data_IF_415325980171
#
_entry.id   IF_415325980171
#
_cell.length_a   1.000
_cell.length_b   1.000
_cell.length_c   1.000
_cell.angle_alpha   90.00
_cell.angle_beta   90.00
_cell.angle_gamma   90.00
#
_symmetry.space_group_name_H-M   'P 1'
#
loop_
_entity.id
_entity.type
_entity.pdbx_description
1 polymer ?
#
# COMPACT_ATOMS: atom_id res chain seq x y z
N UNK A 1 -1.78 -13.49 -3.79
CA UNK A 1 -0.71 -12.10 -4.35
C UNK A 1 -1.61 -11.78 -5.61
N UNK A 2 -2.11 -9.77 -5.72
CA UNK A 2 -2.56 -9.73 -6.72
C UNK A 2 -1.40 -9.49 -7.75
N UNK A 3 -1.50 -10.33 -9.27
CA UNK A 3 -0.79 -9.56 -10.30
C UNK A 3 0.09 -8.68 -10.26
N UNK A 4 1.13 -8.55 -10.35
CA UNK A 4 2.31 -6.98 -10.26
C UNK A 4 3.12 -7.18 -11.99
N UNK A 5 2.88 -6.69 -12.70
CA UNK A 5 3.18 -6.99 -13.78
C UNK A 5 2.86 -5.56 -15.00
N UNK A 6 4.40 -5.76 -15.90
CA UNK A 6 4.13 -4.30 -17.26
C UNK A 6 4.45 -4.84 -18.30
N UNK A 7 4.04 -4.11 -19.34
CA UNK A 7 4.12 -4.71 -20.73
C UNK A 7 5.04 -3.30 -21.36
N UNK A 8 6.32 -3.81 -21.80
CA UNK A 8 7.25 -2.84 -22.46
C UNK A 8 7.03 -3.12 -23.61
N UNK A 9 7.57 -2.32 -24.46
CA UNK A 9 7.74 -2.25 -25.86
C UNK A 9 9.08 -1.32 -26.08
N UNK A 10 9.89 -1.78 -27.23
CA UNK A 10 11.22 -0.80 -27.32
C UNK A 10 10.50 0.28 -28.19
N UNK A 11 11.13 1.32 -27.91
CA UNK A 11 10.89 2.05 -29.02
C UNK A 11 12.66 2.31 -30.82
N UNK A 12 11.50 1.62 -31.30
CA UNK A 12 12.50 2.33 -32.74
C UNK A 12 12.30 3.35 -33.48
N UNK A 13 13.23 4.07 -34.22
CA UNK A 13 13.11 5.28 -35.03
C UNK A 13 13.32 4.80 -36.54
N UNK A 14 12.05 4.76 -36.94
CA UNK A 14 11.70 4.25 -38.59
C UNK A 14 11.62 2.79 -38.72
N UNK A 15 10.41 2.28 -39.39
CA UNK A 15 9.99 1.00 -40.06
C UNK A 15 9.94 -0.49 -39.86
N UNK A 16 10.51 -0.51 -38.00
CA UNK A 16 10.98 -2.44 -37.81
C UNK A 16 9.83 -2.36 -37.16
N UNK A 17 9.43 -4.03 -36.94
CA UNK A 17 8.82 -4.18 -35.95
C UNK A 17 9.21 -4.25 -34.66
N UNK A 18 8.25 -3.54 -33.56
CA UNK A 18 8.58 -3.17 -32.41
C UNK A 18 8.20 -4.65 -31.42
N UNK A 19 9.23 -4.66 -30.83
CA UNK A 19 8.90 -6.19 -29.33
C UNK A 19 8.58 -5.57 -28.44
N UNK A 20 7.74 -6.17 -27.79
CA UNK A 20 6.84 -6.24 -26.51
C UNK A 20 6.84 -7.38 -26.16
N UNK A 21 7.07 -7.11 -24.38
CA UNK A 21 7.22 -8.08 -23.47
C UNK A 21 6.69 -8.16 -22.07
N UNK A 22 5.56 -8.84 -20.98
CA UNK A 22 4.92 -8.82 -20.55
C UNK A 22 6.47 -9.39 -19.47
N UNK A 23 6.45 -8.64 -18.27
CA UNK A 23 7.49 -8.80 -17.28
C UNK A 23 6.73 -8.74 -16.18
N UNK A 24 6.55 -9.50 -15.15
CA UNK A 24 6.35 -9.60 -13.78
C UNK A 24 7.66 -8.78 -12.84
N UNK A 25 7.09 -8.43 -11.95
CA UNK A 25 7.57 -7.21 -10.79
C UNK A 25 8.29 -8.19 -9.83
N UNK A 26 10.03 -8.25 -9.37
CA UNK A 26 10.61 -7.15 -9.56
C UNK A 26 11.50 -7.61 -11.22
N UNK A 27 11.55 -6.97 -11.73
CA UNK A 27 12.08 -7.20 -13.59
C UNK A 27 13.85 -7.69 -13.14
N UNK A 28 13.85 -8.73 -13.59
CA UNK A 28 15.46 -8.70 -13.94
C UNK A 28 16.19 -8.42 -14.96
N UNK A 29 17.20 -7.91 -14.67
CA UNK A 29 17.52 -6.93 -15.40
C UNK A 29 18.46 -7.94 -17.22
N UNK A 30 18.60 -8.94 -16.63
CA UNK A 30 19.31 -9.48 -17.78
C UNK A 30 18.23 -10.29 -18.99
N UNK A 31 17.25 -10.52 -17.72
CA UNK A 31 16.07 -10.82 -18.73
C UNK A 31 15.27 -10.67 -19.52
N UNK A 32 15.48 -8.59 -18.66
CA UNK A 32 14.83 -7.68 -19.52
C UNK A 32 15.55 -7.65 -20.81
N UNK A 33 16.76 -7.42 -20.90
CA UNK A 33 17.85 -7.10 -21.73
C UNK A 33 17.51 -8.42 -23.10
N UNK A 34 17.60 -9.56 -22.56
CA UNK A 34 17.52 -11.06 -23.42
C UNK A 34 15.81 -10.86 -24.41
N UNK A 35 14.83 -10.82 -23.43
CA UNK A 35 13.65 -10.52 -24.03
C UNK A 35 13.56 -9.28 -24.93
N UNK A 36 13.92 -7.90 -25.11
CA UNK A 36 14.04 -6.90 -25.70
C UNK A 36 14.98 -6.52 -26.32
N UNK A 37 16.13 -6.90 -26.02
CA UNK A 37 16.94 -6.36 -26.86
C UNK A 37 17.88 -5.15 -26.84
N UNK A 38 16.79 -4.46 -25.97
CA UNK A 38 17.93 -3.24 -25.43
C UNK A 38 17.83 -3.19 -23.85
N UNK A 39 18.73 -2.10 -23.59
CA UNK A 39 20.11 -2.12 -22.07
C UNK A 39 18.88 -1.26 -21.39
N UNK A 40 18.32 -1.72 -19.78
CA UNK A 40 17.41 -0.83 -19.07
C UNK A 40 17.57 0.36 -19.07
N UNK A 41 18.72 1.15 -18.65
CA UNK A 41 19.36 2.14 -18.90
C UNK A 41 19.03 3.41 -19.88
N UNK A 42 18.78 2.29 -20.88
CA UNK A 42 19.38 2.85 -22.65
C UNK A 42 17.29 4.84 -22.88
N UNK A 43 16.75 3.83 -22.19
CA UNK A 43 15.28 5.05 -22.72
C UNK A 43 14.74 4.31 -23.88
N UNK A 44 15.49 3.31 -24.47
CA UNK A 44 15.34 2.99 -25.69
C UNK A 44 13.78 1.92 -25.50
N UNK A 45 12.89 2.04 -24.40
CA UNK A 45 11.45 1.17 -24.16
C UNK A 45 10.81 2.29 -23.68
N UNK A 46 9.40 1.82 -22.86
CA UNK A 46 8.40 2.47 -23.04
C UNK A 46 7.36 1.44 -21.99
N UNK A 47 6.28 1.64 -20.93
CA UNK A 47 5.77 1.14 -20.56
C UNK A 47 4.54 1.25 -21.62
N UNK A 48 3.43 0.48 -21.53
CA UNK A 48 2.37 0.62 -22.40
C UNK A 48 0.93 -0.23 -21.93
N UNK A 49 1.32 -0.88 -21.26
CA UNK A 49 0.30 -1.26 -20.10
C UNK A 49 0.52 -1.98 -19.17
N UNK A 50 -0.10 -2.20 -17.96
CA UNK A 50 0.28 -2.23 -16.76
C UNK A 50 -0.90 -2.77 -15.57
N UNK A 51 -1.03 -3.89 -15.18
CA UNK A 51 -1.44 -4.76 -13.99
C UNK A 51 -0.47 -4.67 -12.90
N UNK A 52 -1.17 -3.49 -11.63
CA UNK A 52 -0.44 -3.33 -10.51
C UNK A 52 -0.95 -2.34 -9.75
N UNK A 53 -1.43 -2.18 -8.24
CA UNK A 53 -2.00 -1.63 -7.45
C UNK A 53 -1.58 0.05 -7.70
N UNK A 54 -0.79 -0.22 -7.89
CA UNK A 54 0.12 1.66 -7.98
C UNK A 54 0.79 1.75 -9.23
N UNK A 55 -0.78 1.77 -10.11
CA UNK A 55 -0.91 1.68 -11.65
C UNK A 55 -0.33 3.35 -11.70
N UNK A 56 -0.92 4.78 -10.93
CA UNK A 56 -0.90 5.90 -11.34
C UNK A 56 0.12 6.75 -11.30
N UNK A 57 1.39 5.83 -10.50
CA UNK A 57 2.96 6.15 -10.27
C UNK A 57 3.26 5.56 -11.41
N UNK A 58 3.17 5.16 -12.22
CA UNK A 58 4.14 4.10 -13.08
C UNK A 58 3.33 4.72 -14.31
N UNK A 59 4.45 5.53 -15.28
CA UNK A 59 3.87 6.30 -16.54
C UNK A 59 5.16 5.50 -17.64
N UNK A 60 4.86 6.08 -19.01
CA UNK A 60 5.52 5.82 -19.96
C UNK A 60 6.99 5.52 -20.26
N UNK A 61 7.42 6.16 -19.50
CA UNK A 61 8.79 6.20 -19.41
C UNK A 61 9.53 6.14 -17.48
N UNK A 62 8.78 5.39 -17.39
CA UNK A 62 9.27 5.14 -15.59
C UNK A 62 10.46 3.77 -15.98
N UNK A 63 11.43 4.11 -15.21
CA UNK A 63 12.45 3.00 -15.72
C UNK A 63 11.86 1.87 -15.13
N UNK A 64 13.22 0.79 -15.59
CA UNK A 64 12.61 -0.52 -14.87
C UNK A 64 13.34 -0.70 -13.17
N UNK A 65 14.71 -0.12 -12.84
CA UNK A 65 14.51 0.45 -11.26
C UNK A 65 13.53 1.43 -11.08
N UNK A 66 12.88 2.24 -11.36
CA UNK A 66 11.64 2.57 -11.09
C UNK A 66 10.79 1.61 -10.26
N UNK A 67 10.43 0.63 -11.33
CA UNK A 67 9.07 -0.07 -10.94
C UNK A 67 9.35 -0.83 -9.94
N UNK A 68 10.90 -1.29 -9.99
CA UNK A 68 11.60 -2.29 -8.86
C UNK A 68 11.37 -1.81 -7.75
N UNK A 69 12.37 -0.10 -7.39
CA UNK A 69 11.60 0.32 -5.91
C UNK A 69 10.50 0.39 -5.69
N UNK A 70 8.80 0.96 -6.66
CA UNK A 70 7.88 0.70 -6.23
C UNK A 70 6.95 -0.88 -5.86
N UNK A 71 7.55 -1.49 -6.77
CA UNK A 71 7.19 -3.42 -6.66
C UNK A 71 7.96 -3.39 -4.93
N UNK A 72 9.18 -3.29 -4.70
CA UNK A 72 9.99 -3.31 -3.11
C UNK A 72 8.95 -2.31 -2.14
N UNK A 73 8.68 -1.36 -2.31
CA UNK A 73 8.35 -0.49 -1.10
C UNK A 73 6.93 -1.18 -0.98
N UNK A 74 5.67 -1.14 -2.20
CA UNK A 74 4.55 -2.05 -1.88
C UNK A 74 4.39 -3.33 -1.22
N UNK A 75 5.64 -4.05 -1.50
CA UNK A 75 5.61 -5.04 -0.92
C UNK A 75 6.18 -5.08 0.67
N UNK A 76 6.49 -4.20 0.87
CA UNK A 76 6.69 -3.88 2.12
C UNK A 76 5.70 -3.56 3.27
N UNK A 77 4.26 -3.13 2.69
CA UNK A 77 3.32 -3.07 3.39
C UNK A 77 2.84 -3.89 4.16
N UNK A 78 2.32 -3.99 5.11
CA UNK A 78 1.19 -5.17 5.79
C UNK A 78 0.22 -5.51 4.67
N UNK A 79 -0.33 -6.79 5.01
CA UNK A 79 -1.47 -7.28 4.17
C UNK A 79 -2.67 -6.37 4.12
N UNK A 80 -3.28 -5.92 5.20
CA UNK A 80 -4.08 -5.21 5.67
C UNK A 80 -3.96 -3.59 4.95
N UNK A 81 -2.69 -3.34 4.92
CA UNK A 81 -2.45 -2.01 4.14
C UNK A 81 -2.13 -1.86 2.25
N UNK A 82 -2.06 -3.30 2.20
CA UNK A 82 -1.82 -3.62 0.59
C UNK A 82 -3.62 -3.92 0.55
N UNK A 83 -4.47 -4.56 0.80
CA UNK A 83 -5.72 -4.66 0.71
C UNK A 83 -6.59 -2.87 0.22
N UNK A 84 -6.18 -2.37 1.22
CA UNK A 84 -6.58 -0.73 1.60
C UNK A 84 -6.07 0.62 0.99
N UNK A 85 -4.95 -0.30 -0.04
CA UNK A 85 -4.16 1.08 -0.60
C UNK A 85 -4.60 1.85 -0.85
N UNK A 86 -5.37 1.67 -1.62
CA UNK A 86 -6.66 2.93 -2.53
C UNK A 86 -6.93 3.59 -1.21
N UNK A 87 -7.78 3.73 -0.54
CA UNK A 87 -8.02 3.57 0.73
C UNK A 87 -6.99 4.79 1.30
N UNK A 88 -5.91 4.27 1.83
CA UNK A 88 -4.82 4.87 2.09
C UNK A 88 -4.15 6.42 1.77
N UNK A 89 -4.45 6.09 -0.25
CA UNK A 89 -3.61 7.37 -0.94
C UNK A 89 -5.03 8.48 -1.02
N UNK A 90 -5.87 8.26 -0.31
CA UNK A 90 -6.80 9.23 -0.01
C UNK A 90 -5.69 10.47 1.28
N UNK A 91 -5.35 9.91 1.39
CA UNK A 91 -4.46 10.12 3.18
C UNK A 91 -3.09 10.73 2.78
N UNK A 92 -2.75 9.41 1.60
CA UNK A 92 -1.02 9.96 1.62
C UNK A 92 -0.62 10.26 0.21
N UNK A 93 -0.26 11.29 -0.08
CA UNK A 93 0.34 11.66 -1.74
C UNK A 93 0.47 10.22 -2.61
N UNK A 94 1.49 9.45 -2.36
CA UNK A 94 2.01 8.47 -2.73
C UNK A 94 2.71 7.39 -2.33
N UNK A 95 2.76 6.19 -2.58
CA UNK A 95 3.30 4.80 -2.39
C UNK A 95 4.52 5.09 -1.20
N UNK A 96 5.63 6.04 -1.90
CA UNK A 96 6.69 6.51 -0.92
C UNK A 96 6.44 7.10 0.53
N UNK A 97 5.06 7.81 0.22
CA UNK A 97 4.62 8.28 1.63
C UNK A 97 4.40 7.39 2.43
N UNK A 98 3.24 7.00 2.01
CA UNK A 98 2.65 5.68 3.02
C UNK A 98 4.08 4.67 3.15
N UNK A 99 5.14 4.35 2.42
CA UNK A 99 6.11 3.08 2.70
C UNK A 99 6.74 3.86 4.38
N UNK A 100 6.97 5.46 4.02
CA UNK A 100 7.75 5.61 4.99
C UNK A 100 7.05 5.80 6.57
N UNK A 101 5.89 5.76 6.18
CA UNK A 101 4.85 5.89 7.69
C UNK A 101 4.25 4.57 8.00
N UNK A 102 4.65 3.26 7.32
CA UNK A 102 4.19 2.30 7.26
C UNK A 102 4.36 1.62 8.70
N UNK A 103 5.53 2.10 9.78
CA UNK A 103 5.88 1.34 10.72
C UNK A 103 4.99 2.08 11.73
N UNK A 104 4.40 3.12 11.56
CA UNK A 104 4.30 3.86 12.68
C UNK A 104 2.01 4.07 12.61
N UNK A 105 2.03 3.04 11.83
CA UNK A 105 0.37 3.18 11.42
C UNK A 105 0.12 1.96 12.04
N UNK A 106 -1.11 2.20 12.73
CA UNK A 106 -1.25 1.31 13.83
C UNK A 106 -2.42 0.77 13.66
N UNK A 107 -3.09 -0.64 12.67
CA UNK A 107 -4.47 -1.13 12.41
C UNK A 107 -4.97 -2.13 13.37
N UNK A 108 -6.15 -1.44 13.08
CA UNK A 108 -7.72 -2.31 14.07
C UNK A 108 -8.36 -2.67 12.89
N UNK A 109 -7.61 -4.15 12.66
CA UNK A 109 -8.65 -4.94 11.39
C UNK A 109 -10.26 -5.24 12.24
N UNK A 110 -11.21 -5.23 11.11
CA UNK A 110 -12.67 -5.93 11.66
C UNK A 110 -13.22 -4.68 12.03
N UNK A 111 -12.76 -3.48 12.71
CA UNK A 111 -13.26 -2.65 13.24
C UNK A 111 -14.16 -1.76 12.43
N UNK A 112 -15.35 -1.68 13.46
CA UNK A 112 -16.30 -0.93 11.67
C UNK A 112 -16.99 0.55 12.45
N UNK A 113 -16.39 0.68 13.70
CA UNK A 113 -16.37 2.01 14.52
C UNK A 113 -15.20 2.75 15.38
N UNK A 114 -15.77 3.65 15.74
CA UNK A 114 -14.30 4.12 16.99
C UNK A 114 -14.51 3.87 18.56
N UNK A 115 -15.74 3.42 18.68
CA UNK A 115 -16.21 2.33 19.66
C UNK A 115 -15.58 0.68 20.12
N UNK A 116 -15.44 0.15 18.43
CA UNK A 116 -14.65 -1.77 18.55
C UNK A 116 -13.02 -1.08 18.33
N UNK A 117 -12.90 0.91 17.88
CA UNK A 117 -11.03 1.09 18.04
C UNK A 117 -10.96 1.46 19.87
N UNK A 118 -11.86 1.39 20.32
CA UNK A 118 -11.88 2.10 21.72
C UNK A 118 -11.93 1.05 22.60
N UNK A 119 -12.97 -0.06 22.20
CA UNK A 119 -12.82 -1.51 23.07
C UNK A 119 -11.38 -2.09 22.89
N UNK A 120 -10.70 -2.53 22.06
CA UNK A 120 -9.64 -3.17 21.36
C UNK A 120 -8.33 -2.09 21.98
N UNK A 121 -8.35 -0.95 21.61
CA UNK A 121 -7.31 -0.48 22.75
C UNK A 121 -7.22 -0.82 24.16
N UNK A 122 -8.23 -0.64 24.93
CA UNK A 122 -8.90 -0.85 26.04
C UNK A 122 -8.45 -2.59 27.02
N UNK A 123 -8.68 -3.22 25.47
CA UNK A 123 -8.63 -4.76 26.03
C UNK A 123 -6.76 -5.15 26.10
N UNK A 124 -6.27 -4.16 24.97
CA UNK A 124 -4.98 -4.40 25.34
C UNK A 124 -4.22 -3.34 26.09
N UNK A 125 -4.43 -2.51 27.19
CA UNK A 125 -4.02 -1.58 27.94
C UNK A 125 -3.83 -2.10 28.95
N UNK A 126 -2.17 -2.40 29.54
CA UNK A 126 -1.81 -3.14 30.96
C UNK A 126 -2.91 -2.98 31.60
N UNK A 127 -2.84 -1.84 31.69
CA UNK A 127 -3.58 -1.38 33.21
C UNK A 127 -5.32 -1.97 33.36
N UNK A 128 -5.98 -2.12 32.07
CA UNK A 128 -7.31 -2.54 32.53
C UNK A 128 -7.03 -4.08 31.52
N UNK A 129 -6.29 -4.49 31.25
CA UNK A 129 -7.03 -6.05 30.13
C UNK A 129 -6.54 -7.46 31.47
N UNK A 130 -6.95 -7.24 32.69
CA UNK A 130 -6.97 -8.08 34.41
C UNK A 130 -8.61 -7.93 34.36
N UNK A 131 -8.99 -7.11 33.87
CA UNK A 131 -10.77 -6.82 34.01
C UNK A 131 -11.12 -7.52 32.89
N UNK A 132 -12.47 -8.33 33.56
CA UNK A 132 -13.07 -9.37 32.18
C UNK A 132 -13.85 -8.42 30.99
N UNK A 133 -14.00 -8.60 29.82
CA UNK A 133 -15.59 -7.69 29.26
C UNK A 133 -16.30 -7.46 29.93
N UNK A 134 -16.94 -8.43 30.04
CA UNK A 134 -18.22 -7.78 30.97
C UNK A 134 -18.57 -6.66 32.12
N UNK A 135 -17.07 -6.94 32.77
CA UNK A 135 -16.85 -5.63 33.59
C UNK A 135 -16.15 -4.25 33.05
N UNK A 136 -15.64 -3.93 31.80
CA UNK A 136 -15.08 -2.89 30.80
C UNK A 136 -16.91 -2.95 30.43
N UNK A 137 -17.14 -3.42 29.51
CA UNK A 137 -19.05 -3.52 28.49
C UNK A 137 -19.17 -2.43 30.12
N UNK A 138 -19.45 -2.86 31.07
CA UNK A 138 -20.42 -2.44 32.22
C UNK A 138 -20.02 -0.91 33.13
N UNK A 139 -18.67 -0.45 33.03
CA UNK A 139 -18.41 0.13 33.73
C UNK A 139 -17.48 1.53 33.26
N UNK A 140 -16.98 1.12 31.75
CA UNK A 140 -16.35 1.85 30.53
C UNK A 140 -17.53 2.77 29.80
N UNK A 141 -17.27 4.05 29.53
CA UNK A 141 -17.75 4.94 28.68
C UNK A 141 -17.15 4.67 27.28
N UNK A 142 -16.92 3.66 26.71
CA UNK A 142 -16.78 3.84 25.24
C UNK A 142 -16.95 4.91 24.30
N UNK A 143 -18.11 5.50 24.37
CA UNK A 143 -18.73 6.49 23.71
C UNK A 143 -17.71 7.60 24.30
N UNK A 144 -17.49 8.37 24.92
CA UNK A 144 -17.05 9.30 25.46
C UNK A 144 -15.52 8.58 25.24
N UNK A 145 -14.39 7.29 25.17
CA UNK A 145 -13.66 7.47 24.85
C UNK A 145 -13.19 7.18 23.55
N UNK A 146 -14.31 6.91 22.36
CA UNK A 146 -13.96 6.81 21.38
C UNK A 146 -14.54 8.74 20.66
N UNK A 147 -15.23 9.10 21.26
CA UNK A 147 -14.93 10.66 20.66
C UNK A 147 -13.43 11.22 21.22
N UNK A 148 -13.25 11.02 22.51
CA UNK A 148 -11.88 11.41 22.84
C UNK A 148 -10.56 11.26 21.50
N UNK A 149 -10.88 9.63 21.44
CA UNK A 149 -9.93 9.25 20.03
C UNK A 149 -9.69 10.20 19.15
N UNK A 150 -11.02 10.49 18.52
CA UNK A 150 -11.15 10.73 17.00
C UNK A 150 -10.42 12.08 17.10
N UNK A 151 -11.13 13.12 18.59
CA UNK A 151 -10.92 14.21 18.65
C UNK A 151 -8.96 14.66 18.84
N UNK A 152 -8.58 13.75 19.00
CA UNK A 152 -6.93 14.17 19.19
C UNK A 152 -6.39 13.14 18.48
N UNK A 153 -6.94 12.24 17.43
CA UNK A 153 -5.74 11.44 16.58
C UNK A 153 -6.49 11.16 15.16
N UNK A 154 -5.81 10.98 14.40
CA UNK A 154 -5.98 10.86 12.99
C UNK A 154 -6.40 9.73 12.68
N UNK A 155 -7.71 9.20 12.01
CA UNK A 155 -8.34 7.58 11.72
C UNK A 155 -8.70 7.63 10.42
N UNK A 156 -8.51 6.62 9.70
CA UNK A 156 -8.92 6.22 8.17
C UNK A 156 -10.00 5.15 8.59
N UNK A 157 -11.13 5.46 8.66
CA UNK A 157 -12.43 3.96 8.44
C UNK A 157 -12.32 3.89 6.92
N UNK A 158 -12.13 2.15 6.45
CA UNK A 158 -11.59 1.75 5.20
C UNK A 158 -13.06 0.10 5.54
N UNK A 159 -13.08 -0.50 4.55
CA UNK A 159 -13.94 -1.31 4.06
C UNK A 159 -13.69 -2.57 5.40
N UNK A 160 -12.14 -2.70 5.54
CA UNK A 160 -11.80 -4.25 5.96
C UNK A 160 -10.98 -3.69 7.55
N UNK A 161 -11.09 -2.13 7.54
CA UNK A 161 -11.01 -1.59 9.22
C UNK A 161 -10.63 -0.32 9.39
N UNK A 162 -10.02 -0.40 10.44
CA UNK A 162 -9.89 1.08 10.80
C UNK A 162 -8.13 1.39 10.93
N UNK A 163 -7.42 2.52 10.33
CA UNK A 163 -6.40 2.94 10.75
C UNK A 163 -5.82 3.65 11.25
N UNK A 164 -5.18 4.35 12.22
CA UNK A 164 -4.62 4.66 13.02
C UNK A 164 -3.35 5.30 12.16
N UNK A 165 -3.23 6.65 12.43
CA UNK A 165 -2.40 7.36 11.33
C UNK A 165 -1.42 8.29 11.90
N UNK A 166 -0.10 8.30 11.70
CA UNK A 166 0.94 9.20 12.55
C UNK A 166 0.20 10.84 12.49
N UNK A 167 0.34 11.84 13.33
CA UNK A 167 0.26 12.94 13.08
C UNK A 167 0.82 13.81 11.86
#
# INVERSE_FOLDING_TARGET
>A
MQETRVLVETKRTTGEETTSYWFDLPIDVAEFEEKLGVDAESGEYRIIEKVLPYADEVHEHTSVYQLNELDFMYRQLSSDMQEEYVSLLTVFENLEALYICRNVITVYPDCKSMIDVARQKLMNDPTFKHLSEDCQAYYFDFEAYASHLQEHGKFLVTEHGIFELPE
#
